data_IF_862162049968
#
_entry.id   IF_862162049968
#
_cell.length_a   1.000
_cell.length_b   1.000
_cell.length_c   1.000
_cell.angle_alpha   90.00
_cell.angle_beta   90.00
_cell.angle_gamma   90.00
#
_symmetry.space_group_name_H-M   'P 1'
#
loop_
_entity.id
_entity.type
_entity.pdbx_description
1 polymer ?
#
# COMPACT_ATOMS: atom_id res chain seq x y z
N UNK A 1 -19.13 -87.52 -24.61
CA UNK A 1 -19.20 -86.77 -23.52
C UNK A 1 -19.13 -85.05 -23.82
N UNK A 2 -19.57 -84.62 -24.08
CA UNK A 2 -19.00 -82.98 -24.43
C UNK A 2 -19.29 -81.95 -23.46
N UNK A 3 -17.75 -81.80 -22.84
CA UNK A 3 -17.70 -80.74 -21.84
C UNK A 3 -17.86 -79.18 -22.66
N UNK A 4 -18.79 -78.24 -22.42
CA UNK A 4 -18.66 -76.93 -23.07
C UNK A 4 -18.55 -76.45 -21.66
N UNK A 5 -17.25 -75.59 -22.22
CA UNK A 5 -17.06 -74.64 -21.78
C UNK A 5 -17.55 -72.77 -21.53
N UNK A 6 -17.77 -72.23 -20.55
CA UNK A 6 -18.40 -71.16 -20.46
C UNK A 6 -17.52 -69.79 -20.16
N UNK A 7 -17.15 -69.35 -20.97
CA UNK A 7 -16.56 -68.15 -21.37
C UNK A 7 -17.53 -67.27 -20.90
N UNK A 8 -16.77 -66.28 -19.12
CA UNK A 8 -17.12 -65.59 -18.69
C UNK A 8 -16.52 -64.18 -19.46
N UNK A 9 -17.40 -63.25 -19.88
CA UNK A 9 -17.26 -62.17 -19.99
C UNK A 9 -16.65 -61.09 -19.25
N UNK A 10 -15.70 -59.85 -19.42
CA UNK A 10 -15.05 -59.33 -18.49
C UNK A 10 -16.19 -57.91 -18.21
N UNK A 11 -16.27 -57.65 -16.74
CA UNK A 11 -17.16 -56.43 -16.39
C UNK A 11 -16.84 -55.04 -16.85
N UNK A 12 -17.27 -54.86 -17.77
CA UNK A 12 -17.49 -52.89 -17.78
C UNK A 12 -17.27 -51.87 -16.40
N UNK A 13 -16.35 -51.25 -16.17
CA UNK A 13 -16.29 -50.11 -15.11
C UNK A 13 -16.95 -49.29 -15.74
N UNK A 14 -18.06 -48.28 -15.21
CA UNK A 14 -18.69 -47.21 -15.24
C UNK A 14 -17.09 -46.10 -15.14
N UNK A 15 -17.29 -45.16 -16.65
CA UNK A 15 -16.50 -44.42 -17.04
C UNK A 15 -16.81 -43.63 -15.57
N UNK A 16 -14.80 -42.95 -14.79
CA UNK A 16 -14.80 -42.12 -13.55
C UNK A 16 -15.86 -41.05 -13.92
N UNK A 17 -16.90 -40.56 -13.16
CA UNK A 17 -17.26 -39.12 -12.93
C UNK A 17 -16.23 -38.01 -12.87
N UNK A 18 -16.30 -37.15 -13.75
CA UNK A 18 -15.55 -36.04 -14.13
C UNK A 18 -15.88 -35.20 -12.83
N UNK A 19 -15.19 -34.48 -11.76
CA UNK A 19 -15.63 -33.83 -11.07
C UNK A 19 -16.04 -32.20 -11.67
N UNK A 20 -17.86 -32.20 -11.41
CA UNK A 20 -18.05 -31.02 -12.36
C UNK A 20 -17.26 -29.63 -11.33
N UNK A 21 -16.71 -28.70 -12.37
CA UNK A 21 -15.79 -27.42 -11.99
C UNK A 21 -17.39 -26.43 -11.08
N UNK A 22 -16.55 -26.45 -9.63
CA UNK A 22 -18.09 -25.74 -9.05
C UNK A 22 -17.54 -24.28 -9.89
N UNK A 23 -19.23 -24.05 -9.51
CA UNK A 23 -19.96 -22.82 -10.35
C UNK A 23 -19.02 -21.53 -10.16
N UNK A 24 -18.90 -20.45 -10.84
CA UNK A 24 -18.28 -19.35 -9.86
C UNK A 24 -19.23 -18.85 -9.15
N UNK A 25 -19.04 -18.64 -7.69
CA UNK A 25 -19.44 -18.13 -6.67
C UNK A 25 -19.71 -16.51 -7.35
N UNK A 26 -21.19 -16.39 -6.95
CA UNK A 26 -21.95 -14.45 -7.11
C UNK A 26 -21.59 -14.09 -6.00
N UNK A 27 -21.04 -13.04 -6.16
CA UNK A 27 -20.00 -12.21 -5.67
C UNK A 27 -21.28 -11.65 -4.96
N UNK A 28 -21.54 -11.35 -3.65
CA UNK A 28 -22.35 -10.62 -2.79
C UNK A 28 -22.41 -9.20 -3.27
N UNK A 29 -23.71 -8.48 -2.88
CA UNK A 29 -23.94 -7.25 -3.08
C UNK A 29 -23.04 -6.30 -2.25
N UNK A 30 -22.44 -7.04 -1.37
CA UNK A 30 -21.17 -5.88 -0.16
C UNK A 30 -19.99 -6.15 -1.11
N UNK A 31 -19.59 -7.27 -1.58
CA UNK A 31 -18.27 -7.55 -2.10
C UNK A 31 -18.37 -6.96 -3.65
N UNK A 32 -19.76 -6.44 -4.24
CA UNK A 32 -19.96 -5.62 -5.15
C UNK A 32 -19.17 -4.24 -4.94
N UNK A 33 -20.08 -3.99 -4.00
CA UNK A 33 -19.27 -2.67 -3.29
C UNK A 33 -18.45 -2.29 -3.18
N UNK A 34 -17.40 -3.19 -2.03
CA UNK A 34 -16.22 -2.74 -2.14
C UNK A 34 -15.39 -2.57 -3.53
N UNK A 35 -15.53 -3.92 -3.75
CA UNK A 35 -14.74 -3.89 -5.49
C UNK A 35 -15.13 -2.14 -6.21
N UNK A 36 -16.26 -1.76 -5.94
CA UNK A 36 -16.52 -0.27 -6.76
C UNK A 36 -15.65 0.22 -6.13
N UNK A 37 -15.62 0.89 -4.62
CA UNK A 37 -15.31 1.60 -3.91
C UNK A 37 -13.79 1.62 -4.61
N UNK A 38 -13.41 0.50 -4.29
CA UNK A 38 -11.48 -0.08 -4.55
C UNK A 38 -11.07 0.84 -5.90
N UNK A 39 -11.96 0.49 -7.34
CA UNK A 39 -11.95 0.73 -8.36
C UNK A 39 -12.08 1.85 -8.24
N UNK A 40 -12.66 2.83 -7.69
CA UNK A 40 -12.78 4.06 -7.99
C UNK A 40 -11.83 5.05 -7.01
N UNK A 41 -11.26 4.66 -5.84
CA UNK A 41 -10.12 4.95 -5.26
C UNK A 41 -9.01 4.81 -6.07
N UNK A 42 -8.51 3.50 -6.83
CA UNK A 42 -7.27 3.30 -7.45
C UNK A 42 -7.42 4.42 -8.94
N UNK A 43 -8.62 4.40 -9.18
CA UNK A 43 -8.73 5.34 -10.46
C UNK A 43 -8.18 6.91 -9.96
N UNK A 44 -8.70 7.27 -8.72
CA UNK A 44 -8.84 8.99 -8.40
C UNK A 44 -7.11 8.66 -7.65
N UNK A 45 -6.75 8.12 -6.85
CA UNK A 45 -4.89 7.52 -7.00
C UNK A 45 -4.31 8.00 -8.47
N UNK A 46 -4.64 7.54 -9.60
CA UNK A 46 -3.83 7.46 -10.64
C UNK A 46 -3.87 8.80 -11.34
N UNK A 47 -5.35 9.40 -11.18
CA UNK A 47 -5.36 10.63 -11.72
C UNK A 47 -4.43 11.77 -10.69
N UNK A 48 -4.45 11.77 -9.84
CA UNK A 48 -3.59 12.57 -8.48
C UNK A 48 -2.29 12.66 -8.82
N UNK A 49 -2.17 11.22 -9.08
CA UNK A 49 -0.87 11.08 -9.21
C UNK A 49 0.30 11.61 -10.42
N UNK A 50 -1.14 12.11 -11.49
CA UNK A 50 -0.80 12.43 -12.85
C UNK A 50 -0.42 13.84 -13.00
N UNK A 51 -1.77 14.52 -12.29
CA UNK A 51 -2.46 15.55 -12.79
C UNK A 51 -2.78 16.73 -11.14
N UNK A 52 -2.57 16.18 -10.32
CA UNK A 52 -2.68 16.71 -9.17
C UNK A 52 -4.27 16.44 -8.57
N UNK A 53 -4.13 17.47 -7.48
CA UNK A 53 -6.29 17.41 -6.63
C UNK A 53 -6.99 18.21 -7.60
N UNK A 54 -6.06 19.29 -7.86
CA UNK A 54 -6.86 20.40 -8.59
C UNK A 54 -7.66 19.76 -10.00
N UNK A 55 -7.20 19.04 -10.66
CA UNK A 55 -8.05 18.28 -12.00
C UNK A 55 -9.10 17.37 -11.69
N UNK A 56 -8.76 16.80 -10.29
CA UNK A 56 -9.74 15.66 -10.01
C UNK A 56 -11.25 16.26 -9.58
N UNK A 57 -11.97 15.86 -10.07
CA UNK A 57 -13.19 15.57 -10.49
C UNK A 57 -13.77 14.18 -9.90
N UNK A 58 -15.25 14.15 -9.47
CA UNK A 58 -15.74 12.58 -9.35
C UNK A 58 -16.25 11.97 -10.55
N UNK A 59 -16.96 12.62 -11.79
CA UNK A 59 -17.10 12.60 -12.68
C UNK A 59 -16.26 11.62 -13.93
N UNK A 60 -14.70 12.83 -13.74
CA UNK A 60 -13.64 11.84 -14.15
C UNK A 60 -12.90 10.65 -13.56
N UNK A 61 -13.27 10.70 -11.95
CA UNK A 61 -13.17 8.71 -11.46
C UNK A 61 -14.35 8.39 -11.53
N UNK A 62 -15.36 8.53 -11.61
CA UNK A 62 -16.40 7.27 -12.03
C UNK A 62 -16.26 6.68 -13.49
N UNK A 63 -15.53 7.53 -14.76
CA UNK A 63 -15.40 7.14 -16.36
C UNK A 63 -14.00 6.22 -16.01
N UNK A 64 -13.09 6.84 -15.42
CA UNK A 64 -11.65 5.79 -15.54
C UNK A 64 -11.69 5.04 -14.68
N UNK A 65 -12.85 5.14 -13.74
CA UNK A 65 -13.08 3.26 -12.69
C UNK A 65 -13.48 2.85 -13.84
N UNK A 66 -14.03 2.74 -14.80
CA UNK A 66 -15.14 2.03 -15.83
C UNK A 66 -16.90 2.00 -15.20
N UNK A 67 -17.30 3.08 -14.85
CA UNK A 67 -18.31 3.24 -13.81
C UNK A 67 -18.99 4.44 -14.31
N UNK A 68 -20.08 4.87 -14.16
CA UNK A 68 -21.07 6.09 -14.78
C UNK A 68 -20.59 7.14 -14.05
N UNK A 69 -20.92 8.94 -14.53
CA UNK A 69 -20.32 9.43 -13.86
C UNK A 69 -20.76 10.02 -12.43
N UNK A 70 -21.72 9.66 -12.45
CA UNK A 70 -22.69 9.83 -10.35
C UNK A 70 -22.58 8.58 -9.55
N UNK A 71 -21.63 7.55 -9.56
CA UNK A 71 -21.38 6.65 -8.94
C UNK A 71 -20.51 7.18 -7.68
N UNK A 72 -19.20 7.79 -8.22
CA UNK A 72 -18.20 8.21 -7.36
C UNK A 72 -19.30 9.27 -6.19
N UNK A 73 -20.18 10.14 -7.33
CA UNK A 73 -20.91 11.42 -6.11
C UNK A 73 -21.41 10.71 -5.51
N UNK A 74 -22.15 9.86 -5.93
CA UNK A 74 -23.06 8.84 -4.62
C UNK A 74 -22.22 8.25 -3.53
N UNK A 75 -21.35 8.18 -4.14
CA UNK A 75 -20.31 7.31 -2.88
C UNK A 75 -19.48 8.21 -2.12
N UNK A 76 -19.00 9.01 -2.50
CA UNK A 76 -18.49 9.89 -1.86
C UNK A 76 -19.00 11.16 -1.34
N UNK A 77 -19.82 11.48 -1.75
CA UNK A 77 -20.76 12.99 -2.11
C UNK A 77 -19.97 13.95 -2.42
N UNK A 78 -18.99 14.66 -2.32
CA UNK A 78 -17.99 15.70 -2.91
C UNK A 78 -16.76 15.57 -2.55
N UNK A 79 -16.21 16.63 -3.86
CA UNK A 79 -14.46 16.07 -3.55
C UNK A 79 -13.80 16.36 -2.46
N UNK A 80 -14.06 17.06 -1.46
CA UNK A 80 -13.43 16.64 -0.24
C UNK A 80 -13.30 15.27 0.60
N UNK A 81 -14.54 14.63 0.62
CA UNK A 81 -15.03 13.40 0.54
C UNK A 81 -14.16 12.63 -0.12
N UNK A 82 -14.22 12.60 -1.21
CA UNK A 82 -13.16 11.22 -2.22
C UNK A 82 -11.60 11.67 -1.42
N UNK A 83 -11.44 13.01 -1.28
CA UNK A 83 -9.91 13.09 -1.27
C UNK A 83 -9.72 12.50 0.38
N UNK A 84 -10.50 12.17 1.21
CA UNK A 84 -10.80 11.92 2.65
C UNK A 84 -10.62 10.40 2.25
N UNK A 85 -11.22 9.56 1.76
CA UNK A 85 -11.31 8.46 1.55
C UNK A 85 -10.25 7.92 0.66
N UNK A 86 -9.67 8.80 -0.38
CA UNK A 86 -7.97 8.61 -0.97
C UNK A 86 -7.02 8.37 0.09
N UNK A 87 -7.15 9.44 0.98
CA UNK A 87 -5.97 9.16 2.38
C UNK A 87 -6.16 8.20 2.60
N UNK A 88 -7.37 8.10 3.47
CA UNK A 88 -7.21 6.15 4.23
C UNK A 88 -7.07 5.32 3.46
N UNK A 89 -7.28 5.00 1.80
CA UNK A 89 -6.99 3.85 1.13
C UNK A 89 -5.52 4.22 0.49
N UNK A 90 -4.74 5.26 0.79
CA UNK A 90 -3.30 5.20 0.73
C UNK A 90 -2.88 4.74 1.88
N UNK A 91 -2.98 5.02 3.30
CA UNK A 91 -3.05 4.36 4.40
C UNK A 91 -2.78 2.88 4.56
N UNK A 92 -4.27 2.71 4.11
CA UNK A 92 -4.60 0.83 4.17
C UNK A 92 -3.19 0.35 2.54
N UNK A 93 -3.19 0.91 1.69
CA UNK A 93 -2.05 0.31 0.99
C UNK A 93 -0.61 0.40 1.86
N UNK A 94 0.03 1.30 2.29
CA UNK A 94 1.12 1.50 2.85
C UNK A 94 0.76 0.09 3.60
N UNK A 95 -0.24 -0.16 4.69
CA UNK A 95 -0.02 -1.29 5.47
C UNK A 95 -0.10 -2.64 4.97
N UNK A 96 -1.02 -2.86 3.84
CA UNK A 96 -0.91 -4.00 2.85
C UNK A 96 0.31 -4.59 2.82
N UNK A 97 1.05 -3.02 2.70
CA UNK A 97 2.40 -3.91 2.00
C UNK A 97 3.72 -3.88 2.99
N UNK A 98 3.38 -3.83 3.83
CA UNK A 98 3.77 -3.72 5.51
C UNK A 98 3.98 -5.23 6.25
N UNK A 99 2.42 -5.41 5.59
CA UNK A 99 1.75 -6.91 6.41
C UNK A 99 2.35 -7.79 5.49
N UNK A 100 2.43 -7.38 4.09
CA UNK A 100 3.52 -8.68 3.22
C UNK A 100 4.59 -8.65 2.89
N UNK A 101 5.20 -7.79 4.01
CA UNK A 101 6.74 -7.61 4.22
C UNK A 101 7.29 -9.20 5.11
N UNK A 102 8.38 -9.45 5.21
CA UNK A 102 8.46 -10.58 6.23
C UNK A 102 8.24 -10.08 7.51
N UNK A 103 8.02 -10.66 9.18
CA UNK A 103 7.75 -10.30 9.69
C UNK A 103 8.82 -9.70 10.51
N UNK A 104 9.30 -8.52 10.77
CA UNK A 104 10.26 -8.11 11.43
C UNK A 104 10.17 -7.97 12.76
N UNK A 105 11.22 -8.06 13.75
CA UNK A 105 11.75 -8.04 14.97
C UNK A 105 10.95 -6.67 15.63
N UNK A 106 10.33 -5.69 16.44
CA UNK A 106 10.68 -4.30 17.18
C UNK A 106 12.06 -3.81 16.79
N UNK A 107 12.11 -2.05 17.24
CA UNK A 107 13.54 -2.11 17.14
C UNK A 107 14.04 -1.41 15.94
N UNK A 108 15.20 -1.55 16.09
CA UNK A 108 15.97 -1.84 14.87
C UNK A 108 15.89 -2.35 13.80
N UNK A 109 15.65 -3.69 13.83
CA UNK A 109 15.12 -4.33 12.66
C UNK A 109 13.82 -4.06 11.98
N UNK A 110 12.69 -3.57 12.75
CA UNK A 110 11.72 -3.00 12.07
C UNK A 110 11.99 -1.74 11.48
N UNK A 111 12.86 -0.88 11.72
CA UNK A 111 12.94 0.58 10.89
C UNK A 111 13.96 -0.39 9.52
N UNK A 112 14.40 -1.15 9.86
CA UNK A 112 15.24 -1.57 8.61
C UNK A 112 14.16 -2.08 7.54
N UNK A 113 13.44 -3.10 8.04
CA UNK A 113 11.96 -3.36 7.13
C UNK A 113 11.50 -2.20 6.74
N UNK A 114 11.47 -1.63 7.62
CA UNK A 114 10.14 -0.02 7.12
C UNK A 114 11.10 0.63 5.81
N UNK A 115 12.45 0.95 5.59
CA UNK A 115 13.43 1.61 4.63
C UNK A 115 13.37 0.28 3.29
N UNK A 116 13.51 -0.79 3.52
CA UNK A 116 13.38 -2.06 2.95
C UNK A 116 12.17 -1.47 1.85
N UNK A 117 10.99 -1.89 2.60
CA UNK A 117 9.73 -2.16 2.34
C UNK A 117 9.60 -0.75 1.31
N UNK A 118 9.72 0.71 1.93
CA UNK A 118 9.48 2.17 1.38
C UNK A 118 10.54 1.56 0.16
N UNK A 119 11.49 2.01 0.05
CA UNK A 119 12.53 2.28 -1.23
C UNK A 119 12.16 0.35 -2.30
N UNK A 120 11.07 -0.49 -1.51
CA UNK A 120 11.33 -2.19 -2.54
C UNK A 120 9.95 -2.21 -2.86
N UNK A 121 9.12 -1.09 -3.75
CA UNK A 121 8.00 -1.59 -4.03
C UNK A 121 7.54 -1.63 -5.46
N UNK A 122 7.43 -2.34 -5.77
CA UNK A 122 6.64 -3.34 -7.34
C UNK A 122 6.16 -2.51 -8.50
N UNK A 123 5.45 -1.06 -7.86
CA UNK A 123 4.69 -0.21 -8.72
C UNK A 123 6.29 0.77 -9.25
N UNK A 124 6.05 0.18 -10.47
CA UNK A 124 7.10 1.21 -11.03
C UNK A 124 6.93 2.94 -11.54
N UNK A 125 5.37 2.93 -11.06
CA UNK A 125 5.08 4.39 -11.68
C UNK A 125 4.95 5.00 -10.26
N UNK A 126 5.44 4.14 -9.14
CA UNK A 126 5.63 5.32 -7.93
C UNK A 126 3.98 5.93 -7.24
N UNK A 127 2.76 5.23 -8.28
CA UNK A 127 1.78 5.93 -8.49
C UNK A 127 1.46 6.52 -6.71
N UNK A 128 1.09 5.49 -5.95
CA UNK A 128 0.63 5.82 -4.67
C UNK A 128 1.94 6.63 -4.10
N UNK A 129 2.95 6.89 -4.05
CA UNK A 129 3.98 7.74 -3.27
C UNK A 129 3.91 9.01 -4.07
N UNK A 130 3.57 9.15 -5.25
CA UNK A 130 3.60 10.09 -5.80
C UNK A 130 1.88 10.78 -5.69
N UNK A 131 1.12 10.43 -5.60
CA UNK A 131 -0.17 11.25 -5.09
C UNK A 131 0.20 11.02 -3.63
N UNK A 132 0.80 10.34 -3.06
CA UNK A 132 0.72 11.00 -1.47
C UNK A 132 1.83 12.14 -1.27
N UNK A 133 2.85 12.47 -2.03
CA UNK A 133 3.11 13.49 -1.80
C UNK A 133 2.90 14.87 -2.33
N UNK A 134 1.90 14.91 -3.38
CA UNK A 134 1.13 15.92 -4.38
C UNK A 134 0.27 16.04 -3.35
N UNK A 135 -0.53 15.43 -2.44
CA UNK A 135 -1.59 15.68 -1.59
C UNK A 135 -0.94 16.51 0.07
N UNK A 136 0.12 16.02 0.56
CA UNK A 136 1.23 16.54 1.39
C UNK A 136 1.45 18.06 1.12
N UNK A 137 1.84 18.19 -0.20
CA UNK A 137 2.28 19.35 -0.52
C UNK A 137 0.94 20.48 -0.95
N UNK A 138 0.08 19.81 -1.36
CA UNK A 138 -1.36 20.51 -1.38
C UNK A 138 -2.15 21.03 0.02
N UNK A 139 -1.89 19.60 0.81
CA UNK A 139 -2.37 20.43 2.01
C UNK A 139 -1.57 21.08 3.43
N UNK A 140 0.18 21.45 2.88
CA UNK A 140 0.06 22.07 3.07
C UNK A 140 -0.21 23.97 2.76
N UNK A 141 -0.85 24.02 1.48
CA UNK A 141 -1.66 25.27 1.02
C UNK A 141 -2.78 25.60 1.68
N UNK A 142 -3.47 24.38 2.21
CA UNK A 142 -4.76 24.41 2.85
C UNK A 142 -6.01 24.67 1.84
N UNK A 143 -5.94 25.18 0.52
CA UNK A 143 -6.28 25.05 -0.10
C UNK A 143 -7.89 24.10 -0.67
N UNK A 144 -7.16 22.74 -0.21
CA UNK A 144 -8.21 21.47 -0.87
C UNK A 144 -9.13 21.48 0.34
N UNK A 145 -8.58 21.54 2.22
CA UNK A 145 -9.19 20.96 3.05
C UNK A 145 -8.28 19.59 3.37
N UNK A 146 -7.27 19.41 2.77
CA UNK A 146 -6.39 18.17 3.06
C UNK A 146 -5.51 18.56 4.43
N UNK A 147 -5.48 19.46 5.07
CA UNK A 147 -4.51 19.57 5.93
C UNK A 147 -4.64 18.54 6.82
N UNK A 148 -5.67 18.75 7.89
CA UNK A 148 -6.54 17.99 9.01
C UNK A 148 -5.81 16.39 8.20
N UNK A 149 -6.28 15.63 7.35
CA UNK A 149 -6.04 14.78 6.81
C UNK A 149 -4.71 14.36 6.51
N UNK A 150 -3.68 15.06 6.14
CA UNK A 150 -2.93 15.10 6.02
C UNK A 150 -1.93 15.18 7.12
N UNK A 151 -1.80 16.22 8.06
CA UNK A 151 -1.56 15.93 9.05
C UNK A 151 -2.05 14.65 9.98
N UNK A 152 -2.85 14.21 10.77
CA UNK A 152 -3.13 13.13 10.58
C UNK A 152 -2.41 11.57 10.12
N UNK A 153 -2.27 11.63 8.93
CA UNK A 153 -1.08 10.44 8.51
C UNK A 153 0.05 10.53 8.64
N UNK A 154 0.49 12.00 8.41
CA UNK A 154 1.99 11.97 8.88
C UNK A 154 1.83 11.79 10.31
N UNK A 155 1.04 11.97 11.27
CA UNK A 155 1.50 12.02 12.83
C UNK A 155 1.86 10.27 13.20
N UNK A 156 0.73 9.33 12.01
CA UNK A 156 0.44 8.12 12.15
C UNK A 156 2.01 7.44 11.73
N UNK A 157 2.47 8.14 10.87
CA UNK A 157 3.63 7.50 10.18
C UNK A 157 4.67 8.35 11.27
N UNK A 158 4.84 8.87 12.35
CA UNK A 158 5.31 9.58 12.85
C UNK A 158 5.66 8.49 14.23
N UNK A 159 4.39 8.16 14.78
CA UNK A 159 4.14 7.42 16.07
C UNK A 159 4.99 6.08 15.74
N UNK A 160 4.73 5.18 14.16
CA UNK A 160 4.88 4.19 14.22
C UNK A 160 6.76 4.13 14.59
N UNK A 161 7.54 4.95 13.66
CA UNK A 161 8.84 5.05 13.67
C UNK A 161 9.46 5.51 15.41
N UNK A 162 8.31 6.20 16.26
CA UNK A 162 8.77 6.60 17.35
C UNK A 162 8.75 5.21 17.88
N UNK A 163 7.59 4.43 17.40
CA UNK A 163 7.56 2.91 18.67
C UNK A 163 8.53 1.98 18.46
N UNK A 164 9.09 2.22 16.98
CA UNK A 164 10.35 1.49 16.86
C UNK A 164 11.27 1.81 17.50
N UNK A 165 11.44 3.37 17.56
CA UNK A 165 12.92 3.54 18.12
C UNK A 165 13.26 3.01 19.84
N UNK A 166 11.83 3.94 19.90
CA UNK A 166 11.57 3.19 21.85
C UNK A 166 12.11 1.89 22.05
N UNK A 167 11.33 0.95 21.60
CA UNK A 167 11.62 -0.12 21.54
C UNK A 167 13.11 -0.63 21.29
N UNK A 168 13.97 -0.34 20.34
CA UNK A 168 15.41 -0.79 20.22
C UNK A 168 16.42 0.13 21.63
N UNK A 169 15.56 1.40 22.05
CA UNK A 169 16.21 1.75 23.26
C UNK A 169 16.25 0.12 24.03
N UNK A 170 14.75 0.37 24.39
CA UNK A 170 14.81 -0.75 25.36
C UNK A 170 15.62 -2.11 25.34
N UNK A 171 15.70 -2.30 23.85
CA UNK A 171 16.25 -3.90 23.81
C UNK A 171 18.13 -3.39 23.69
N UNK A 172 18.41 -2.10 23.59
CA UNK A 172 19.85 -1.65 24.12
C UNK A 172 20.21 -2.12 22.42
N UNK A 173 19.61 -1.72 21.14
CA UNK A 173 20.02 -1.94 20.12
C UNK A 173 20.25 -0.07 19.37
N UNK A 174 19.52 0.85 20.03
CA UNK A 174 19.51 2.01 19.95
C UNK A 174 20.07 2.82 21.15
N UNK A 175 20.97 3.86 20.94
CA UNK A 175 21.37 4.80 22.15
C UNK A 175 20.13 5.19 22.93
N UNK A 176 21.05 5.58 24.16
CA UNK A 176 19.72 5.78 24.71
C UNK A 176 19.91 7.17 24.93
N UNK A 177 20.65 8.07 24.48
CA UNK A 177 20.87 9.08 24.28
C UNK A 177 19.87 9.66 23.21
N UNK A 178 19.44 8.84 22.58
CA UNK A 178 18.38 9.10 21.28
C UNK A 178 17.20 9.56 21.37
N UNK A 179 16.62 11.07 20.83
CA UNK A 179 15.27 11.65 20.82
C UNK A 179 14.45 10.47 19.94
N UNK A 180 12.85 9.59 20.68
CA UNK A 180 12.77 9.08 19.66
C UNK A 180 11.77 9.52 18.88
N UNK A 181 11.39 10.87 19.26
CA UNK A 181 10.58 11.67 18.39
C UNK A 181 11.46 12.95 17.47
N UNK A 182 12.36 13.25 17.14
CA UNK A 182 13.80 13.66 16.30
C UNK A 182 13.83 12.49 15.27
N UNK A 183 14.68 10.98 16.12
CA UNK A 183 14.73 10.14 15.01
C UNK A 183 13.59 9.56 14.75
N UNK A 184 12.32 9.60 14.76
CA UNK A 184 11.33 9.43 13.65
C UNK A 184 11.16 10.51 13.11
N UNK A 185 11.32 12.16 12.97
CA UNK A 185 11.26 13.20 12.14
C UNK A 185 12.01 12.80 10.74
N UNK A 186 13.33 12.74 10.95
CA UNK A 186 14.53 12.32 10.38
C UNK A 186 14.52 11.32 9.35
N UNK A 187 13.77 9.87 10.03
CA UNK A 187 14.09 9.11 9.48
C UNK A 187 12.70 9.00 8.18
N UNK A 188 11.78 9.22 8.40
CA UNK A 188 10.55 9.85 8.16
C UNK A 188 11.01 10.84 6.96
N UNK A 189 11.63 11.60 6.91
CA UNK A 189 11.81 13.52 6.40
C UNK A 189 13.04 12.66 5.31
N UNK A 190 13.89 11.73 5.30
CA UNK A 190 15.04 11.15 4.71
C UNK A 190 14.15 10.26 3.44
N UNK A 191 13.77 9.42 4.32
CA UNK A 191 12.93 8.55 2.71
C UNK A 191 11.63 9.42 1.89
N UNK A 192 11.00 10.33 2.26
CA UNK A 192 9.81 11.11 1.60
C UNK A 192 11.23 12.09 0.56
N UNK A 193 11.58 12.91 1.04
CA UNK A 193 12.67 13.42 0.46
C UNK A 193 13.92 12.33 -0.69
N UNK A 194 13.90 11.43 -0.19
CA UNK A 194 14.62 11.11 -0.94
C UNK A 194 13.87 10.39 -2.41
N UNK A 195 12.33 9.83 -2.06
CA UNK A 195 11.26 9.35 -3.10
C UNK A 195 11.23 10.99 -4.03
N UNK A 196 11.06 12.11 -2.74
CA UNK A 196 10.79 13.25 -3.91
C UNK A 196 11.75 13.08 -4.91
N UNK A 197 13.33 13.54 -4.90
CA UNK A 197 14.19 13.36 -5.58
C UNK A 197 14.17 12.44 -7.08
N UNK A 198 14.20 10.93 -6.72
CA UNK A 198 13.91 9.82 -7.32
C UNK A 198 12.57 10.43 -8.46
N UNK A 199 11.57 10.77 -7.75
CA UNK A 199 10.29 11.12 -8.60
C UNK A 199 10.51 12.22 -9.87
N UNK A 200 11.61 13.41 -9.77
CA UNK A 200 12.08 14.59 -10.22
C UNK A 200 13.37 13.61 -11.19
N UNK A 201 13.92 12.66 -10.68
CA UNK A 201 15.27 12.79 -11.38
C UNK A 201 15.04 11.14 -11.28
N UNK A 202 14.68 10.56 -12.72
CA UNK A 202 14.79 8.87 -12.57
C UNK A 202 15.85 8.36 -12.80
N UNK A 203 16.94 9.20 -13.28
CA UNK A 203 18.38 8.68 -13.07
C UNK A 203 19.09 8.03 -11.82
N UNK A 204 18.31 8.55 -10.68
CA UNK A 204 19.14 8.19 -9.22
C UNK A 204 18.77 6.51 -8.88
N UNK A 205 19.93 6.03 -8.84
CA UNK A 205 19.87 4.45 -8.68
C UNK A 205 19.32 4.42 -6.44
N UNK A 206 18.12 3.90 -6.98
CA UNK A 206 17.23 4.10 -5.68
C UNK A 206 17.83 2.57 -5.09
N UNK A 207 18.33 1.80 -5.57
CA UNK A 207 19.29 0.59 -5.17
C UNK A 207 20.29 0.79 -3.88
N UNK A 208 20.92 1.21 -4.76
CA UNK A 208 22.14 2.33 -3.80
C UNK A 208 21.90 3.16 -2.87
N UNK A 209 20.91 4.07 -3.07
CA UNK A 209 20.49 5.12 -2.29
C UNK A 209 20.01 4.92 -1.28
N UNK A 210 18.77 3.56 -1.35
CA UNK A 210 18.27 3.09 -0.25
C UNK A 210 19.56 2.26 0.94
N UNK A 211 20.36 1.22 0.34
CA UNK A 211 21.26 1.34 0.78
C UNK A 211 22.62 1.94 1.92
N UNK A 212 22.77 3.28 1.01
CA UNK A 212 23.54 4.02 2.07
C UNK A 212 21.90 4.97 3.14
N UNK A 213 21.02 4.76 2.90
CA UNK A 213 20.06 5.16 3.94
C UNK A 213 19.77 4.30 4.83
N UNK A 214 19.83 2.72 4.65
CA UNK A 214 20.17 1.74 6.01
C UNK A 214 21.23 2.00 6.69
N UNK A 215 22.67 2.26 5.88
CA UNK A 215 23.90 2.34 6.47
C UNK A 215 23.74 3.81 7.10
N UNK A 216 23.16 4.44 6.89
CA UNK A 216 23.16 6.08 7.72
C UNK A 216 22.13 5.62 8.98
N UNK A 217 21.18 4.96 8.72
CA UNK A 217 19.94 5.22 10.05
C UNK A 217 20.61 4.05 10.86
N UNK A 218 21.53 3.11 10.32
CA UNK A 218 22.37 2.38 11.73
C UNK A 218 23.32 3.04 12.45
N UNK A 219 24.13 4.03 11.55
CA UNK A 219 25.35 4.35 11.86
C UNK A 219 24.48 5.26 13.04
N UNK A 220 23.50 6.28 12.64
CA UNK A 220 22.93 7.30 13.58
C UNK A 220 22.08 6.97 14.90
N UNK A 221 22.02 5.96 14.97
CA UNK A 221 20.61 4.97 15.93
C UNK A 221 21.62 4.15 16.86
N UNK A 222 22.77 3.85 16.07
CA UNK A 222 23.67 2.81 17.27
C UNK A 222 24.04 3.37 18.41
N UNK A 223 24.23 2.40 19.20
CA UNK A 223 24.54 2.80 20.76
C UNK A 223 26.05 3.13 20.96
N UNK A 224 26.64 4.10 20.76
CA UNK A 224 27.98 4.27 21.46
C UNK A 224 28.39 3.97 22.01
#
# INVERSE_FOLDING_TARGET
>A
MTGRSAVTAPAVEPPAETPCAAAPQRRTQTQRREEAERRLLDAALAIVARTGTVRLTLAAVGLAAGYSRGLATHRFGNKAGLLRALAAHITVKFQDQMRAAPRRRSGLDAIRGHIEVYFGRTDRQWTTTRALLVMMTEGLMDQTGLQADMAAYNRQALTMFETHVRAGIQQGEIGADIDPAAASVMLLGTLRGVMMQSLLDPDIDLAQVRDSVLAMAERSLARR
#
